data_IF_623061960259
#
_entry.id   IF_623061960259
#
_cell.length_a   1.000
_cell.length_b   1.000
_cell.length_c   1.000
_cell.angle_alpha   90.00
_cell.angle_beta   90.00
_cell.angle_gamma   90.00
#
_symmetry.space_group_name_H-M   'P 1'
#
loop_
_entity.id
_entity.type
_entity.pdbx_description
1 polymer ?
#
# COMPACT_ATOMS: atom_id res chain seq x y z
N UNK A 1 0.66 23.20 13.17
CA UNK A 1 1.04 22.37 11.71
C UNK A 1 -0.30 22.44 11.12
N UNK A 2 -0.94 22.01 9.96
CA UNK A 2 -1.94 22.38 9.13
C UNK A 2 -2.37 21.24 8.74
N UNK A 3 -3.75 21.42 8.19
CA UNK A 3 -4.25 20.11 7.71
C UNK A 3 -3.79 19.47 6.23
N UNK A 4 -2.80 20.88 5.16
CA UNK A 4 -2.26 20.79 4.41
C UNK A 4 -0.86 19.73 4.45
N UNK A 5 -0.57 19.27 6.22
CA UNK A 5 0.54 18.22 5.86
C UNK A 5 -0.30 16.40 5.83
N UNK A 6 -1.27 17.00 6.44
CA UNK A 6 -2.34 15.27 5.71
C UNK A 6 -2.90 15.06 4.27
N UNK A 7 -3.20 16.00 3.95
CA UNK A 7 -4.05 15.92 2.66
C UNK A 7 -2.30 16.15 1.60
N UNK A 8 -1.61 16.47 2.15
CA UNK A 8 0.04 15.86 1.20
C UNK A 8 0.76 14.57 0.94
N UNK A 9 0.56 14.19 2.52
CA UNK A 9 0.60 12.68 3.30
C UNK A 9 -0.15 11.88 2.26
N UNK A 10 -1.45 12.34 2.46
CA UNK A 10 -2.39 11.25 1.86
C UNK A 10 -2.29 10.71 0.63
N UNK A 11 -2.56 11.98 -0.29
CA UNK A 11 -2.06 11.80 -1.97
C UNK A 11 -0.93 11.37 -2.11
N UNK A 12 0.06 11.33 -1.41
CA UNK A 12 1.08 10.52 -1.47
C UNK A 12 1.11 8.90 -0.87
N UNK A 13 0.39 8.60 -0.31
CA UNK A 13 -0.14 7.44 0.27
C UNK A 13 -1.29 6.60 -0.66
N UNK A 14 -1.75 7.33 -1.13
CA UNK A 14 -3.24 6.76 -2.24
C UNK A 14 -2.16 6.49 -3.79
N UNK A 15 -1.26 7.24 -4.21
CA UNK A 15 -0.40 6.71 -4.96
C UNK A 15 0.53 5.55 -4.60
N UNK A 16 1.20 5.57 -3.80
CA UNK A 16 1.86 4.61 -3.37
C UNK A 16 1.07 3.52 -3.13
N UNK A 17 0.08 3.24 -2.77
CA UNK A 17 -0.71 2.01 -2.66
C UNK A 17 -1.55 1.66 -3.98
N UNK A 18 -1.64 3.17 -4.62
CA UNK A 18 -1.77 2.62 -6.20
C UNK A 18 -0.52 2.23 -7.21
N UNK A 19 0.55 2.17 -6.30
CA UNK A 19 2.27 1.57 -6.92
C UNK A 19 2.64 2.74 -8.14
N UNK A 20 1.95 3.63 -7.99
CA UNK A 20 2.63 5.18 -8.84
C UNK A 20 3.66 5.86 -8.74
N UNK A 21 4.84 4.90 -7.78
CA UNK A 21 5.90 5.44 -7.61
C UNK A 21 6.28 5.21 -6.12
N UNK A 22 7.42 5.17 -5.97
CA UNK A 22 7.76 5.19 -4.09
C UNK A 22 7.70 6.21 -3.79
N UNK A 23 7.27 5.99 -2.10
CA UNK A 23 7.51 6.87 -1.11
C UNK A 23 8.45 8.26 -1.15
N UNK A 24 9.79 7.68 -1.46
CA UNK A 24 11.17 8.61 -1.50
C UNK A 24 10.76 9.69 -3.08
N UNK A 25 10.65 8.83 -3.76
CA UNK A 25 10.57 9.74 -5.28
C UNK A 25 9.32 11.15 -5.17
N UNK A 26 8.20 10.48 -4.39
CA UNK A 26 7.08 11.30 -4.86
C UNK A 26 7.52 12.48 -2.96
N UNK A 27 8.02 11.81 -1.94
CA UNK A 27 7.81 13.24 -0.99
C UNK A 27 9.00 13.82 -1.65
N UNK A 28 9.95 13.94 -2.30
CA UNK A 28 10.46 14.91 -2.72
C UNK A 28 10.60 15.60 -3.79
N UNK A 29 9.65 14.51 -4.71
CA UNK A 29 8.87 15.45 -5.61
C UNK A 29 7.65 16.60 -5.27
N UNK A 30 7.25 16.35 -3.83
CA UNK A 30 6.08 17.37 -3.35
C UNK A 30 6.72 18.59 -3.14
N UNK A 31 6.00 19.76 -3.37
CA UNK A 31 6.11 21.30 -3.03
C UNK A 31 6.17 21.79 -1.46
N UNK A 32 6.00 20.52 -0.42
CA UNK A 32 6.05 20.60 1.14
C UNK A 32 7.44 20.81 1.58
N UNK A 33 7.30 21.94 2.32
CA UNK A 33 9.01 22.66 2.65
C UNK A 33 9.20 21.46 3.38
N UNK A 34 9.04 20.76 4.63
CA UNK A 34 8.83 19.82 5.68
C UNK A 34 9.19 18.47 5.34
N UNK A 35 9.85 18.07 3.78
CA UNK A 35 10.17 16.78 3.41
C UNK A 35 10.66 15.83 4.28
N UNK A 36 11.26 16.06 5.81
CA UNK A 36 11.79 14.96 6.72
C UNK A 36 10.86 14.53 7.18
N UNK A 37 9.95 15.50 7.76
CA UNK A 37 8.50 14.94 8.16
C UNK A 37 7.52 14.46 7.43
N UNK A 38 7.45 14.53 6.45
CA UNK A 38 6.52 14.31 5.34
C UNK A 38 6.65 13.12 5.33
N UNK A 39 8.09 12.93 4.59
CA UNK A 39 8.29 11.66 4.14
C UNK A 39 8.33 10.33 5.62
N UNK A 40 8.43 11.13 7.07
CA UNK A 40 8.41 9.84 7.85
C UNK A 40 6.64 9.76 8.01
N UNK A 41 5.53 10.46 8.26
CA UNK A 41 4.47 10.32 8.53
C UNK A 41 3.88 9.33 7.43
N UNK A 42 4.39 9.63 5.86
CA UNK A 42 4.30 8.42 5.17
C UNK A 42 4.42 7.19 5.09
N UNK A 43 5.62 6.69 5.59
CA UNK A 43 5.99 5.77 5.63
C UNK A 43 6.01 5.17 6.67
N UNK A 44 5.79 5.53 8.32
CA UNK A 44 4.77 5.12 9.13
C UNK A 44 3.44 4.70 9.16
N UNK A 45 2.43 5.48 8.22
CA UNK A 45 1.33 5.27 7.75
C UNK A 45 1.21 3.89 6.53
N UNK A 46 2.19 4.29 5.60
CA UNK A 46 1.95 2.82 5.34
C UNK A 46 1.98 1.77 5.98
N UNK A 47 3.16 1.35 6.91
CA UNK A 47 3.35 0.13 7.96
C UNK A 47 1.87 -0.22 8.69
N UNK A 48 0.89 0.49 8.39
CA UNK A 48 -0.23 0.04 9.53
C UNK A 48 -1.35 0.02 8.17
N UNK A 49 -1.03 -0.09 7.23
CA UNK A 49 -2.10 0.55 5.98
C UNK A 49 -3.60 -0.78 5.84
N UNK A 50 -2.73 -1.78 5.98
CA UNK A 50 -3.58 -2.66 5.85
C UNK A 50 -4.50 -2.95 7.39
N UNK A 51 -4.20 -2.51 8.04
CA UNK A 51 -4.97 -2.40 9.94
C UNK A 51 -5.77 -1.25 9.54
N UNK A 52 -5.88 -0.39 9.19
CA UNK A 52 -5.86 1.16 9.50
C UNK A 52 -6.84 1.56 8.07
N UNK A 53 -7.20 0.62 7.07
CA UNK A 53 -7.83 1.02 5.85
C UNK A 53 -8.99 0.48 6.22
N UNK A 54 -9.73 -0.30 6.85
CA UNK A 54 -10.86 -0.46 7.10
C UNK A 54 -11.50 0.70 7.69
N UNK A 55 -10.59 1.13 8.79
CA UNK A 55 -11.11 1.91 9.96
C UNK A 55 -11.15 3.52 8.63
N UNK A 56 -10.02 3.88 8.30
CA UNK A 56 -10.32 5.18 7.27
C UNK A 56 -11.36 5.07 6.04
N UNK A 57 -11.72 3.37 5.84
CA UNK A 57 -13.00 3.76 5.07
C UNK A 57 -14.68 4.20 6.25
N UNK A 58 -14.50 3.21 6.88
CA UNK A 58 -15.36 3.62 7.80
C UNK A 58 -15.77 5.55 8.28
N UNK A 59 -14.77 5.80 8.42
CA UNK A 59 -14.08 7.39 8.82
C UNK A 59 -14.98 7.94 7.78
N UNK A 60 -14.58 7.17 6.27
CA UNK A 60 -14.90 7.87 5.17
C UNK A 60 -16.23 8.53 4.96
N UNK A 61 -17.17 7.62 5.32
CA UNK A 61 -18.53 7.17 5.00
C UNK A 61 -19.35 8.11 6.34
N UNK A 62 -18.48 8.63 7.40
CA UNK A 62 -19.36 9.47 8.22
C UNK A 62 -19.17 11.11 7.83
N UNK A 63 -17.21 11.29 7.37
CA UNK A 63 -16.77 12.29 7.28
C UNK A 63 -16.91 12.78 5.70
N UNK A 64 -17.89 12.40 4.68
CA UNK A 64 -18.15 12.41 3.17
C UNK A 64 -16.93 12.79 2.15
N UNK A 65 -17.11 12.89 1.26
CA UNK A 65 -15.85 12.78 0.34
C UNK A 65 -15.13 14.09 -0.12
N UNK A 66 -14.99 14.79 0.95
CA UNK A 66 -14.02 15.95 1.17
C UNK A 66 -12.72 15.51 1.46
N UNK A 67 -12.63 14.17 1.78
CA UNK A 67 -11.31 13.35 2.35
C UNK A 67 -10.50 12.26 1.71
N UNK A 68 -9.49 11.87 1.13
CA UNK A 68 -9.23 11.23 0.53
C UNK A 68 -8.87 9.83 1.61
N UNK A 69 -8.91 8.39 1.05
CA UNK A 69 -8.96 7.79 1.78
C UNK A 69 -6.98 7.79 2.44
N UNK A 70 -6.15 8.34 1.73
CA UNK A 70 -4.96 8.55 2.16
C UNK A 70 -5.06 9.31 3.29
N UNK A 71 -5.64 10.54 2.80
CA UNK A 71 -5.65 11.36 4.28
C UNK A 71 -6.09 11.13 5.45
N UNK A 72 -7.11 10.04 5.50
CA UNK A 72 -8.00 9.57 6.70
C UNK A 72 -7.40 8.49 7.41
N UNK A 73 -6.34 7.91 6.37
CA UNK A 73 -5.20 6.95 6.78
C UNK A 73 -4.57 7.67 7.63
N UNK A 74 -3.29 8.20 7.40
CA UNK A 74 -2.53 9.67 7.70
C UNK A 74 -3.23 10.20 9.52
N UNK A 75 -4.68 10.50 9.41
CA UNK A 75 -5.73 11.09 10.44
C UNK A 75 -5.48 9.69 11.41
N UNK A 76 -6.26 8.36 11.11
CA UNK A 76 -6.10 7.67 11.82
C UNK A 76 -4.84 7.01 12.42
N UNK A 77 -3.96 7.04 11.62
CA UNK A 77 -2.85 6.62 12.16
C UNK A 77 -2.40 7.45 13.21
N UNK A 78 -2.40 8.61 13.37
CA UNK A 78 -1.62 9.99 14.13
C UNK A 78 -3.01 9.87 15.38
N UNK A 79 -3.76 9.38 15.14
CA UNK A 79 -4.41 9.20 16.57
C UNK A 79 -4.26 8.10 17.50
N UNK A 80 -4.74 7.02 16.31
CA UNK A 80 -4.40 5.48 17.15
C UNK A 80 -3.36 5.23 17.70
N UNK A 81 -2.23 5.43 16.76
CA UNK A 81 -0.53 5.20 17.29
C UNK A 81 -0.06 5.94 18.19
N UNK A 82 0.23 6.91 17.80
CA UNK A 82 0.74 8.10 18.40
C UNK A 82 -0.15 8.87 19.39
N UNK A 83 -1.68 8.50 19.28
CA UNK A 83 -2.05 9.39 20.41
C UNK A 83 -2.22 10.90 20.80
N UNK A 84 -1.67 11.02 18.90
CA UNK A 84 -1.51 12.84 19.19
C UNK A 84 -2.03 13.29 17.78
N UNK A 85 -2.57 14.26 17.48
CA UNK A 85 -3.13 14.94 16.03
C UNK A 85 -2.17 15.95 15.85
N UNK A 86 -1.72 16.51 14.75
CA UNK A 86 -0.54 17.12 14.20
C UNK A 86 -1.45 18.43 13.96
N UNK A 87 -3.00 18.50 13.53
CA UNK A 87 -3.80 19.35 13.01
C UNK A 87 -4.58 20.00 13.76
N UNK A 88 -5.48 20.80 13.80
CA UNK A 88 -6.49 21.25 14.35
C UNK A 88 -8.02 21.51 13.69
N UNK A 89 -8.57 21.80 14.10
CA UNK A 89 -10.00 22.63 13.74
C UNK A 89 -11.26 21.50 13.80
N UNK A 90 -12.02 21.66 13.02
CA UNK A 90 -13.17 20.56 12.81
C UNK A 90 -12.96 19.44 13.01
N UNK A 91 -11.93 18.80 12.24
CA UNK A 91 -11.35 17.51 12.01
C UNK A 91 -11.18 16.89 13.50
N UNK A 92 -10.73 17.25 14.27
CA UNK A 92 -9.70 17.19 15.40
C UNK A 92 -11.04 16.45 16.36
N UNK A 93 -11.95 17.56 16.33
CA UNK A 93 -12.86 17.05 17.45
C UNK A 93 -14.14 15.78 16.78
N UNK A 94 -14.15 15.74 15.49
CA UNK A 94 -14.61 14.91 14.74
C UNK A 94 -14.18 13.21 15.09
N UNK A 95 -12.66 13.69 14.88
CA UNK A 95 -11.61 12.49 15.04
C UNK A 95 -11.98 12.44 16.62
N UNK A 96 -12.23 12.81 17.80
CA UNK A 96 -11.60 12.67 18.93
C UNK A 96 -13.32 12.26 19.48
N UNK A 97 -14.40 12.43 18.73
CA UNK A 97 -15.52 11.61 18.96
C UNK A 97 -15.74 10.30 18.20
N UNK A 98 -15.48 10.25 17.67
CA UNK A 98 -14.99 9.19 16.44
C UNK A 98 -14.08 7.77 17.52
N UNK A 99 -13.23 8.17 17.96
CA UNK A 99 -11.96 7.66 18.73
C UNK A 99 -12.59 6.64 19.70
N UNK A 100 -13.24 6.68 20.59
CA UNK A 100 -13.43 5.26 21.18
C UNK A 100 -14.20 4.11 20.11
N UNK A 101 -14.88 4.55 18.93
CA UNK A 101 -15.17 3.72 18.45
C UNK A 101 -14.05 2.82 17.48
N UNK A 102 -13.38 3.94 17.23
CA UNK A 102 -11.96 3.51 16.36
C UNK A 102 -11.00 2.53 17.25
N UNK A 103 -10.54 2.89 18.69
CA UNK A 103 -10.05 1.96 19.45
C UNK A 103 -10.70 0.53 20.19
N UNK A 104 -12.43 0.96 20.09
CA UNK A 104 -12.84 -0.27 19.99
C UNK A 104 -12.65 -1.88 18.94
N UNK A 105 -12.75 -1.10 17.61
CA UNK A 105 -12.40 -1.60 16.40
C UNK A 105 -10.82 -2.22 16.09
N UNK A 106 -10.15 -1.68 16.68
CA UNK A 106 -8.51 -1.92 16.88
C UNK A 106 -8.71 -2.96 18.05
N UNK A 107 -9.07 -2.96 19.19
CA UNK A 107 -9.19 -4.08 20.38
C UNK A 107 -9.62 -4.92 19.59
N UNK A 108 -10.81 -5.44 18.83
CA UNK A 108 -11.48 -6.40 17.94
C UNK A 108 -9.78 -7.34 17.33
N UNK A 109 -9.77 -6.64 16.54
CA UNK A 109 -8.65 -6.80 15.38
C UNK A 109 -7.20 -7.42 16.14
N UNK A 110 -6.84 -6.79 17.40
CA UNK A 110 -5.51 -7.17 18.37
C UNK A 110 -6.51 -8.48 18.64
N UNK A 111 -7.41 -8.29 18.88
CA UNK A 111 -8.41 -9.95 19.92
C UNK A 111 -8.11 -10.92 19.16
N UNK A 112 -8.56 -10.57 17.75
CA UNK A 112 -8.86 -11.78 16.75
C UNK A 112 -7.08 -12.22 16.29
N UNK A 113 -6.28 -11.31 15.77
CA UNK A 113 -5.25 -11.97 15.67
C UNK A 113 -4.30 -11.82 17.49
N UNK A 114 -4.61 -12.08 18.55
CA UNK A 114 -4.02 -12.92 19.80
C UNK A 114 -3.39 -11.83 20.12
N UNK A 115 -2.57 -10.61 20.03
CA UNK A 115 -1.48 -9.42 19.80
C UNK A 115 -2.11 -8.38 20.62
N UNK A 116 -0.98 -8.16 21.50
CA UNK A 116 -1.43 -7.25 22.85
C UNK A 116 -1.42 -5.64 22.11
N UNK A 117 -0.02 -5.34 21.66
CA UNK A 117 0.20 -3.98 20.94
C UNK A 117 -0.07 -4.21 19.29
N UNK A 118 -0.44 -2.68 18.98
CA UNK A 118 -0.16 -2.57 17.68
C UNK A 118 1.01 -2.45 16.74
N UNK A 119 1.84 -2.47 17.61
CA UNK A 119 3.46 -2.34 16.46
C UNK A 119 3.67 -3.95 16.92
N UNK A 120 3.13 -5.10 17.32
CA UNK A 120 2.97 -6.03 16.68
C UNK A 120 2.40 -7.41 15.90
N UNK A 121 1.70 -5.98 15.28
CA UNK A 121 0.79 -6.52 14.09
C UNK A 121 1.21 -6.04 12.89
N UNK A 122 2.27 -5.35 12.99
CA UNK A 122 3.20 -4.63 11.65
C UNK A 122 3.51 -6.54 11.20
N UNK A 123 3.56 -6.79 9.74
CA UNK A 123 4.32 -8.02 9.37
C UNK A 123 6.03 -7.14 9.46
N UNK A 124 6.61 -8.20 9.32
CA UNK A 124 7.96 -8.12 9.42
C UNK A 124 9.02 -7.46 8.54
N UNK A 125 8.21 -7.42 7.27
CA UNK A 125 8.51 -6.35 6.25
C UNK A 125 7.58 -5.36 6.22
N UNK A 126 7.82 -4.08 5.92
CA UNK A 126 7.07 -2.91 5.75
C UNK A 126 6.68 -2.79 4.40
N UNK A 127 5.57 -2.35 3.78
CA UNK A 127 4.62 -2.17 2.97
C UNK A 127 6.20 -1.17 1.73
N UNK A 128 6.85 0.06 2.60
CA UNK A 128 7.65 0.77 2.19
C UNK A 128 9.09 -0.16 1.85
N UNK A 129 9.42 -1.24 2.16
CA UNK A 129 10.41 -2.23 2.04
C UNK A 129 9.98 -3.47 0.49
N UNK A 130 8.38 -3.39 1.10
CA UNK A 130 7.91 -4.46 -0.41
C UNK A 130 7.98 -3.42 -1.44
N UNK A 131 8.71 -3.51 -2.40
CA UNK A 131 9.02 -2.85 -3.58
C UNK A 131 8.54 -4.08 -4.52
N UNK A 132 7.13 -3.76 -5.45
CA UNK A 132 6.89 -5.06 -6.41
C UNK A 132 7.89 -4.58 -7.44
N UNK A 133 7.91 -5.61 -7.86
CA UNK A 133 8.67 -5.77 -9.67
C UNK A 133 7.33 -6.05 -10.17
N UNK A 134 7.45 -5.20 -11.12
CA UNK A 134 6.45 -5.09 -12.49
C UNK A 134 7.08 -5.50 -13.40
N UNK A 135 6.29 -6.80 -14.54
CA UNK A 135 6.96 -7.70 -15.53
C UNK A 135 5.77 -7.33 -16.38
N UNK A 136 6.04 -7.00 -17.80
CA UNK A 136 4.95 -7.17 -18.78
C UNK A 136 5.17 -8.05 -19.65
N UNK A 137 4.04 -9.23 -20.04
CA UNK A 137 4.51 -10.32 -21.21
C UNK A 137 4.80 -9.25 -22.40
N UNK A 138 5.39 -9.29 -23.22
CA UNK A 138 5.51 -9.74 -24.35
C UNK A 138 4.68 -9.94 -25.19
N UNK A 139 3.19 -9.38 -25.28
CA UNK A 139 2.20 -10.30 -25.98
C UNK A 139 2.18 -10.28 -27.94
N UNK A 140 3.92 -9.99 -28.86
CA UNK A 140 4.16 -9.96 -29.57
C UNK A 140 4.78 -11.59 -30.15
N UNK A 141 5.44 -11.85 -28.54
CA UNK A 141 5.94 -13.18 -28.42
C UNK A 141 5.29 -14.23 -27.46
N UNK A 142 4.43 -14.09 -26.70
CA UNK A 142 4.13 -14.70 -26.17
C UNK A 142 2.36 -13.94 -25.77
N UNK A 143 1.40 -15.45 -25.83
CA UNK A 143 0.42 -15.19 -25.00
C UNK A 143 0.59 -15.11 -23.39
N UNK A 144 -0.70 -14.21 -22.85
CA UNK A 144 -0.60 -13.78 -21.26
C UNK A 144 -0.94 -15.19 -21.01
N UNK A 145 -1.64 -15.86 -20.97
CA UNK A 145 -2.28 -17.22 -20.86
C UNK A 145 -1.26 -18.03 -20.68
N UNK A 146 -0.24 -18.43 -21.79
CA UNK A 146 0.70 -19.28 -22.01
C UNK A 146 1.76 -19.03 -20.93
N UNK A 147 2.52 -17.37 -20.64
CA UNK A 147 3.68 -17.19 -19.81
C UNK A 147 2.55 -17.62 -18.32
N UNK A 148 1.59 -17.28 -17.62
CA UNK A 148 1.16 -17.95 -16.71
C UNK A 148 1.05 -19.56 -16.23
N UNK A 149 0.76 -20.36 -17.70
CA UNK A 149 1.36 -21.38 -17.14
C UNK A 149 2.39 -22.19 -17.24
N UNK A 150 3.16 -21.36 -17.74
CA UNK A 150 4.67 -21.57 -17.99
C UNK A 150 5.23 -21.08 -16.82
N UNK A 151 4.96 -20.22 -16.04
CA UNK A 151 5.05 -20.18 -14.36
C UNK A 151 4.31 -21.09 -13.85
N UNK A 152 3.33 -21.16 -13.34
CA UNK A 152 2.74 -22.44 -12.71
C UNK A 152 3.42 -23.67 -12.82
N UNK A 153 3.50 -23.68 -14.06
CA UNK A 153 4.19 -25.59 -14.72
C UNK A 153 4.97 -25.18 -13.84
N UNK A 154 6.44 -24.20 -13.62
CA UNK A 154 7.44 -24.01 -13.09
C UNK A 154 7.83 -24.21 -11.35
N UNK A 155 6.45 -24.03 -10.54
CA UNK A 155 6.00 -24.07 -9.57
C UNK A 155 5.47 -22.60 -8.88
N UNK A 156 5.40 -21.62 -9.35
CA UNK A 156 4.87 -20.55 -8.80
C UNK A 156 3.82 -20.32 -8.66
N UNK A 157 3.12 -19.88 -7.78
CA UNK A 157 1.89 -19.80 -7.24
C UNK A 157 0.92 -18.12 -7.84
N UNK A 158 0.18 -18.29 -8.14
CA UNK A 158 -0.86 -17.27 -9.20
C UNK A 158 -1.79 -16.69 -7.36
N UNK A 159 -1.30 -15.51 -6.91
CA UNK A 159 -2.08 -15.22 -6.23
C UNK A 159 -3.24 -14.06 -7.05
N UNK A 160 -5.05 -14.28 -6.65
CA UNK A 160 -5.63 -13.28 -7.10
C UNK A 160 -6.06 -11.88 -6.32
N UNK A 161 -5.40 -11.04 -7.28
CA UNK A 161 -5.38 -9.73 -6.70
C UNK A 161 -6.43 -8.76 -7.04
N UNK A 162 -7.71 -8.75 -6.27
CA UNK A 162 -8.35 -7.70 -6.87
C UNK A 162 -8.49 -6.13 -6.72
N UNK A 163 -7.26 -5.41 -5.75
CA UNK A 163 -7.17 -4.62 -5.76
C UNK A 163 -5.03 -4.66 -5.71
N UNK A 164 -4.72 -3.33 -5.49
CA UNK A 164 -2.99 -3.03 -5.51
C UNK A 164 -2.46 -3.07 -4.23
N UNK A 165 -3.52 -3.15 -3.46
CA UNK A 165 -3.60 -3.15 -1.89
C UNK A 165 -3.00 -4.85 -1.92
N UNK A 166 -3.36 -5.76 -2.00
CA UNK A 166 -3.59 -7.28 -2.42
C UNK A 166 -2.05 -7.43 -2.80
N UNK A 167 -1.49 -7.12 -3.85
CA UNK A 167 -0.38 -7.09 -4.47
C UNK A 167 0.69 -7.37 -3.05
N UNK A 168 0.65 -6.27 -2.51
CA UNK A 168 2.11 -6.29 -1.53
C UNK A 168 1.83 -7.71 -0.63
N UNK A 169 0.79 -8.67 -0.44
CA UNK A 169 0.45 -9.49 0.33
C UNK A 169 1.39 -10.99 -0.47
N UNK A 170 2.20 -11.07 -2.04
CA UNK A 170 2.70 -11.33 -2.37
C UNK A 170 4.12 -12.28 -2.03
N UNK A 171 4.57 -13.56 -1.42
CA UNK A 171 5.72 -13.42 -1.14
C UNK A 171 6.29 -14.55 -1.43
N UNK A 172 7.98 -15.18 -1.22
CA UNK A 172 8.32 -16.05 -1.79
C UNK A 172 8.05 -16.39 -3.20
N UNK A 173 7.81 -17.39 -3.94
CA UNK A 173 7.76 -17.89 -5.25
C UNK A 173 6.13 -17.69 -5.47
N UNK A 174 5.45 -16.37 -5.22
CA UNK A 174 3.93 -15.62 -6.11
C UNK A 174 3.72 -14.95 -6.65
N UNK A 175 2.84 -14.67 -7.94
CA UNK A 175 2.87 -13.42 -8.57
C UNK A 175 1.30 -13.50 -8.92
N UNK A 176 1.21 -12.06 -9.39
CA UNK A 176 -0.17 -11.83 -9.89
C UNK A 176 -0.31 -11.53 -10.39
N UNK A 177 -1.45 -10.84 -11.22
CA UNK A 177 -1.71 -10.22 -12.61
C UNK A 177 -1.96 -8.76 -11.35
N UNK A 178 -1.94 -7.56 -12.26
CA UNK A 178 -2.12 -6.27 -12.05
C UNK A 178 -3.49 -6.26 -12.02
N UNK A 179 -4.49 -5.51 -11.71
CA UNK A 179 -5.90 -5.30 -11.72
C UNK A 179 -5.99 -4.14 -12.73
N UNK A 180 -5.28 -3.11 -12.75
CA UNK A 180 -5.35 -1.84 -14.10
C UNK A 180 -4.86 -2.12 -14.81
N UNK A 181 -3.45 -2.74 -15.42
CA UNK A 181 -3.12 -2.81 -16.43
C UNK A 181 -3.15 -4.15 -17.05
N UNK A 182 -3.47 -4.24 -18.20
CA UNK A 182 -3.56 -6.05 -18.90
C UNK A 182 -2.44 -6.46 -19.62
N UNK A 183 -1.77 -7.37 -19.20
CA UNK A 183 -0.66 -8.04 -19.08
C UNK A 183 0.29 -7.71 -18.25
N UNK A 184 0.26 -7.15 -17.25
CA UNK A 184 1.65 -6.93 -16.46
C UNK A 184 1.11 -7.47 -15.25
N UNK A 185 2.41 -8.57 -14.67
CA UNK A 185 2.70 -9.42 -13.62
C UNK A 185 3.69 -8.40 -12.75
N UNK A 186 3.05 -8.84 -11.32
CA UNK A 186 3.65 -8.45 -10.47
C UNK A 186 3.90 -9.43 -9.50
N UNK A 187 5.06 -9.05 -9.19
CA UNK A 187 6.52 -10.10 -8.34
C UNK A 187 6.96 -9.41 -7.28
N UNK A 188 7.39 -9.97 -5.85
CA UNK A 188 7.77 -9.74 -4.92
C UNK A 188 9.22 -9.10 -5.05
N UNK A 189 9.57 -7.91 -4.25
CA UNK A 189 11.03 -7.49 -4.80
C UNK A 189 12.25 -8.14 -4.77
N UNK A 190 12.24 -9.22 -3.97
CA UNK A 190 13.64 -9.77 -3.96
C UNK A 190 13.44 -10.82 -5.42
N UNK A 191 12.23 -11.17 -5.92
CA UNK A 191 12.11 -12.03 -7.35
C UNK A 191 13.24 -11.17 -8.49
N UNK A 192 14.22 -12.33 -8.31
CA UNK A 192 15.37 -11.99 -9.42
C UNK A 192 14.66 -13.03 -11.29
N UNK A 193 14.21 -12.14 -11.81
CA UNK A 193 14.33 -13.18 -13.43
C UNK A 193 15.13 -12.59 -14.41
N UNK A 194 15.95 -12.00 -14.48
CA UNK A 194 17.10 -11.79 -15.05
C UNK A 194 17.56 -12.55 -16.18
N UNK A 195 17.93 -13.57 -15.19
CA UNK A 195 18.56 -15.10 -16.14
C UNK A 195 17.22 -16.09 -16.04
N UNK A 196 16.26 -15.59 -15.90
CA UNK A 196 15.16 -16.38 -16.57
C UNK A 196 14.85 -16.87 -17.57
N UNK A 197 14.49 -17.90 -18.70
CA UNK A 197 14.27 -18.00 -19.99
C UNK A 197 13.12 -17.18 -20.60
N UNK A 198 12.13 -16.85 -19.88
CA UNK A 198 10.89 -15.89 -20.71
C UNK A 198 11.42 -14.40 -20.14
N UNK A 199 12.87 -14.07 -19.42
CA UNK A 199 12.93 -12.70 -19.61
C UNK A 199 14.10 -12.72 -20.98
N UNK A 200 15.00 -13.85 -21.17
CA UNK A 200 16.27 -14.02 -21.99
C UNK A 200 15.57 -13.58 -23.78
N UNK A 201 14.14 -14.84 -23.51
CA UNK A 201 13.41 -15.01 -24.99
C UNK A 201 12.15 -13.77 -25.37
N UNK A 202 12.56 -13.20 -24.41
CA UNK A 202 12.06 -11.37 -24.79
C UNK A 202 9.87 -11.69 -24.51
N UNK A 203 10.24 -12.69 -23.71
CA UNK A 203 8.65 -13.11 -23.49
C UNK A 203 8.27 -11.56 -22.53
N UNK A 204 9.08 -12.07 -21.30
CA UNK A 204 9.03 -10.90 -20.04
C UNK A 204 9.80 -9.57 -20.48
N UNK A 205 9.15 -8.17 -19.82
CA UNK A 205 10.23 -7.21 -20.17
C UNK A 205 9.72 -6.49 -19.05
N UNK A 206 10.76 -6.43 -18.22
CA UNK A 206 11.01 -5.25 -17.07
C UNK A 206 10.40 -3.78 -17.35
N UNK A 207 9.31 -3.49 -16.50
CA UNK A 207 8.50 -2.50 -16.94
C UNK A 207 7.75 -1.76 -15.05
N UNK A 208 8.50 -0.32 -14.87
CA UNK A 208 7.42 0.11 -13.85
C UNK A 208 6.78 0.24 -13.86
N UNK A 209 5.87 0.49 -12.92
CA UNK A 209 4.31 0.79 -13.58
C UNK A 209 4.04 2.47 -12.75
N UNK A 210 3.29 3.29 -13.82
CA UNK A 210 3.54 4.76 -13.48
C UNK A 210 2.13 5.31 -13.36
#
# INVERSE_FOLDING_TARGET
MSVALYNTAGHIVDRVLACRGSAKSLCLASKYDRKKALFALVCETLKYSEILLPLARDLQGTLGDQWTQGTLLCLVHDACIKGRLRCGGKIKFILREHKPALDQHLSRILAERGVKKIQDLVPSESLAERQLRFLRVNTLRAQTADVVRDLETEGWQRLSASTHVELFRLQGRQFACDPDIPDLLAFPAKTDLHDHPLYLTGRLIFQDKV
#
